data_IF_015541829747
#
_entry.id   IF_015541829747
#
_cell.length_a   1.000
_cell.length_b   1.000
_cell.length_c   1.000
_cell.angle_alpha   90.00
_cell.angle_beta   90.00
_cell.angle_gamma   90.00
#
_symmetry.space_group_name_H-M   'P 1'
#
loop_
_entity.id
_entity.type
_entity.pdbx_description
1 polymer ?
#
# COMPACT_ATOMS: atom_id res chain seq x y z
N UNK A 1 3.90 -2.74 -12.01
CA UNK A 1 3.91 -1.76 -11.49
C UNK A 1 2.73 -1.10 -12.06
N UNK A 2 2.43 -0.72 -13.41
CA UNK A 2 1.55 -0.62 -14.22
C UNK A 2 0.17 -0.50 -13.48
N UNK A 3 0.11 -1.99 -13.34
CA UNK A 3 -1.48 -2.25 -12.95
C UNK A 3 -2.02 -1.61 -11.65
N UNK A 4 -1.02 -1.82 -10.96
CA UNK A 4 -1.12 -1.12 -9.56
C UNK A 4 -1.58 0.28 -9.18
N UNK A 5 -0.52 0.90 -10.07
CA UNK A 5 -0.71 2.22 -10.31
C UNK A 5 -2.11 2.41 -11.00
N UNK A 6 -2.59 1.64 -12.13
CA UNK A 6 -3.81 2.14 -12.91
C UNK A 6 -4.77 1.67 -12.07
N UNK A 7 -4.87 1.16 -10.47
CA UNK A 7 -5.77 1.12 -9.18
C UNK A 7 -6.22 2.02 -8.71
N UNK A 8 -4.95 2.78 -8.51
CA UNK A 8 -4.53 3.74 -7.33
C UNK A 8 -5.13 5.35 -7.83
N UNK A 9 -4.30 5.69 -9.43
CA UNK A 9 -4.69 6.42 -9.88
C UNK A 9 -5.62 6.28 -11.17
N UNK A 10 -7.00 5.53 -11.38
CA UNK A 10 -7.53 5.42 -12.26
C UNK A 10 -7.35 6.68 -13.61
N UNK A 11 -7.19 6.12 -14.84
CA UNK A 11 -6.71 6.82 -16.27
C UNK A 11 -4.97 7.82 -15.50
N UNK A 12 -4.64 7.05 -15.06
CA UNK A 12 -3.12 7.75 -14.98
C UNK A 12 -2.18 6.26 -15.35
N UNK A 13 -0.89 6.47 -15.66
CA UNK A 13 0.21 5.55 -16.17
C UNK A 13 1.46 6.13 -15.15
N UNK A 14 1.72 5.04 -15.10
CA UNK A 14 2.79 4.80 -14.04
C UNK A 14 4.09 3.68 -14.24
N UNK A 15 5.36 3.69 -14.89
CA UNK A 15 6.03 3.08 -15.49
C UNK A 15 7.37 3.09 -14.24
N UNK A 16 8.71 1.50 -14.36
CA UNK A 16 9.32 1.75 -13.96
C UNK A 16 10.47 1.52 -14.90
N UNK A 17 11.74 2.14 -14.42
CA UNK A 17 12.44 2.61 -15.98
C UNK A 17 13.93 2.35 -15.60
N UNK A 18 14.87 1.68 -15.99
CA UNK A 18 16.38 1.53 -15.86
C UNK A 18 16.91 2.97 -15.85
N UNK A 19 18.03 3.16 -15.32
CA UNK A 19 18.42 4.82 -15.37
C UNK A 19 20.02 4.34 -16.30
N UNK A 20 19.97 2.94 -16.21
CA UNK A 20 20.89 2.38 -17.48
C UNK A 20 21.07 1.20 -17.52
N UNK A 21 20.05 0.92 -18.89
CA UNK A 21 19.33 -0.43 -19.18
C UNK A 21 20.81 -1.64 -19.29
N UNK A 22 22.10 -0.94 -19.66
CA UNK A 22 23.26 -1.79 -20.68
C UNK A 22 23.91 -1.82 -19.82
N UNK A 23 24.13 -1.93 -17.95
CA UNK A 23 24.75 -2.18 -16.57
C UNK A 23 23.49 -1.94 -15.88
N UNK A 24 23.50 -3.57 -16.20
CA UNK A 24 22.41 -3.98 -14.43
C UNK A 24 23.38 -4.01 -13.47
N UNK A 25 24.51 -3.99 -13.08
CA UNK A 25 25.53 -4.06 -11.78
C UNK A 25 24.95 -2.49 -11.24
N UNK A 26 25.22 -1.66 -12.48
CA UNK A 26 25.04 0.14 -11.91
C UNK A 26 23.98 0.62 -12.09
N UNK A 27 22.80 0.16 -12.78
CA UNK A 27 21.87 0.95 -12.96
C UNK A 27 21.08 1.53 -11.84
N UNK A 28 20.45 2.20 -11.72
CA UNK A 28 19.47 2.38 -10.97
C UNK A 28 17.54 1.88 -11.29
N UNK A 29 16.81 2.24 -10.48
CA UNK A 29 15.49 2.06 -10.83
C UNK A 29 14.47 3.57 -10.60
N UNK A 30 14.13 4.23 -11.96
CA UNK A 30 13.74 5.33 -11.64
C UNK A 30 12.06 4.90 -11.80
N UNK A 31 10.92 5.83 -10.92
CA UNK A 31 9.58 5.87 -10.82
C UNK A 31 9.04 6.83 -11.68
N UNK A 32 8.31 6.79 -12.99
CA UNK A 32 7.69 7.14 -13.47
C UNK A 32 6.48 7.54 -12.90
N UNK A 33 5.68 8.60 -12.67
CA UNK A 33 4.33 8.54 -12.07
C UNK A 33 3.25 9.84 -12.73
N UNK A 34 2.88 9.29 -13.22
CA UNK A 34 1.21 10.29 -13.91
C UNK A 34 0.02 10.12 -13.87
N UNK A 35 -0.37 11.12 -12.64
CA UNK A 35 -1.67 10.69 -12.37
C UNK A 35 -2.57 11.52 -13.13
N UNK A 36 -3.67 11.01 -13.37
CA UNK A 36 -5.19 11.44 -14.57
C UNK A 36 -4.99 13.20 -14.64
N UNK A 37 -4.86 13.50 -16.00
CA UNK A 37 -5.18 15.08 -16.19
C UNK A 37 -3.54 15.85 -15.66
N UNK A 38 -2.36 15.34 -15.37
CA UNK A 38 -1.56 15.63 -15.32
C UNK A 38 -0.15 14.91 -16.41
N UNK A 39 0.12 16.05 -17.01
CA UNK A 39 1.44 15.70 -17.67
C UNK A 39 3.20 15.15 -17.20
N UNK A 40 2.91 15.53 -15.74
CA UNK A 40 4.47 14.79 -14.56
C UNK A 40 4.88 13.74 -15.38
N UNK A 41 5.81 13.53 -14.81
CA UNK A 41 7.11 12.54 -14.50
C UNK A 41 7.81 12.37 -13.39
N UNK A 42 8.32 13.08 -13.12
CA UNK A 42 9.16 13.13 -11.93
C UNK A 42 8.01 12.82 -10.59
N UNK A 43 8.47 12.16 -9.73
CA UNK A 43 8.02 12.15 -8.37
C UNK A 43 8.33 13.66 -7.32
N UNK A 44 9.09 14.41 -7.83
CA UNK A 44 9.53 15.73 -7.17
C UNK A 44 7.89 16.80 -7.37
N UNK A 45 7.49 16.64 -8.94
CA UNK A 45 6.52 17.20 -8.95
C UNK A 45 5.03 17.10 -8.44
N UNK A 46 5.26 15.77 -7.58
CA UNK A 46 3.93 15.15 -7.46
C UNK A 46 3.38 16.11 -5.84
N UNK A 47 2.25 15.90 -5.66
CA UNK A 47 1.62 16.12 -4.01
C UNK A 47 2.03 15.34 -2.95
N UNK A 48 2.12 15.96 -1.91
CA UNK A 48 2.43 15.11 -0.19
C UNK A 48 2.06 13.42 -0.65
N UNK A 49 0.33 13.86 -1.11
CA UNK A 49 -0.06 12.58 -1.31
C UNK A 49 -0.26 11.61 -2.74
N UNK A 50 -0.45 12.22 -3.25
CA UNK A 50 0.22 11.61 -4.64
C UNK A 50 1.58 11.08 -4.38
N UNK A 51 2.44 11.22 -4.13
CA UNK A 51 3.86 10.38 -4.12
C UNK A 51 3.89 9.72 -2.79
N UNK A 52 2.74 9.61 -1.53
CA UNK A 52 2.50 8.39 -0.89
C UNK A 52 2.06 7.65 -1.63
N UNK A 53 0.82 8.00 -2.42
CA UNK A 53 0.19 7.13 -3.23
C UNK A 53 0.78 6.25 -4.07
N UNK A 54 2.23 6.60 -4.66
CA UNK A 54 2.83 5.97 -5.59
C UNK A 54 3.60 5.62 -5.17
N UNK A 55 4.60 5.82 -3.74
CA UNK A 55 5.27 4.55 -2.67
C UNK A 55 4.24 3.16 -2.40
N UNK A 56 3.30 3.43 -2.09
CA UNK A 56 2.19 2.48 -2.14
C UNK A 56 1.92 1.39 -2.95
N UNK A 57 1.80 2.14 -4.38
CA UNK A 57 1.43 1.58 -5.05
C UNK A 57 3.10 0.49 -6.16
N UNK A 58 4.11 1.34 -5.45
CA UNK A 58 5.67 0.25 -5.70
C UNK A 58 5.40 -0.62 -5.10
N UNK A 59 5.35 -0.81 -3.80
CA UNK A 59 5.22 -1.59 -2.70
C UNK A 59 4.50 -2.41 -2.75
N UNK A 60 3.30 -2.37 -3.25
CA UNK A 60 1.92 -3.37 -3.84
C UNK A 60 2.77 -4.24 -5.03
N UNK A 61 3.29 -3.41 -5.80
CA UNK A 61 3.68 -4.31 -6.85
C UNK A 61 5.09 -5.04 -6.71
N UNK A 62 5.37 -4.75 -5.83
CA UNK A 62 6.83 -5.84 -5.51
C UNK A 62 6.16 -7.03 -4.63
N UNK A 63 5.13 -6.52 -3.83
CA UNK A 63 4.38 -7.71 -3.60
C UNK A 63 3.37 -8.80 -4.61
N UNK A 64 3.34 -8.41 -5.34
CA UNK A 64 2.15 -8.85 -6.12
C UNK A 64 3.69 -9.41 -7.18
N UNK A 65 4.79 -8.86 -7.53
CA UNK A 65 5.87 -9.91 -8.46
C UNK A 65 6.44 -11.09 -7.84
N UNK A 66 6.34 -10.85 -6.25
CA UNK A 66 7.17 -12.34 -5.50
C UNK A 66 6.33 -12.17 -4.41
N UNK A 67 5.25 -13.14 -4.19
CA UNK A 67 4.34 -13.35 -3.28
C UNK A 67 5.02 -13.85 -1.37
N UNK A 68 5.11 -13.49 -0.55
CA UNK A 68 5.62 -13.52 0.10
C UNK A 68 4.03 -14.75 1.22
N UNK A 69 4.73 -15.68 1.78
CA UNK A 69 3.35 -16.08 2.67
C UNK A 69 2.79 -15.25 3.56
N UNK A 70 3.30 -13.89 4.03
CA UNK A 70 2.23 -13.37 4.78
C UNK A 70 3.25 -11.93 4.84
N UNK A 71 2.39 -11.24 4.83
CA UNK A 71 2.91 -9.57 5.28
C UNK A 71 2.35 -8.95 6.74
N UNK A 72 3.15 -8.02 6.48
CA UNK A 72 3.12 -6.92 8.36
C UNK A 72 3.29 -5.77 7.96
N UNK A 73 2.18 -5.24 7.72
CA UNK A 73 2.20 -3.58 7.43
C UNK A 73 1.29 -2.84 8.50
N UNK A 74 2.19 -2.09 8.97
CA UNK A 74 1.95 -0.71 10.60
C UNK A 74 1.63 0.73 9.86
N UNK A 75 0.06 0.74 9.91
CA UNK A 75 -0.79 2.09 9.11
C UNK A 75 0.01 2.87 8.07
N UNK A 76 0.30 2.22 7.59
CA UNK A 76 0.44 2.22 6.06
C UNK A 76 -0.67 3.21 5.10
N UNK A 77 -1.63 3.31 5.99
CA UNK A 77 -2.58 4.13 5.34
C UNK A 77 -2.89 5.54 6.07
N UNK A 78 -2.45 5.83 7.00
CA UNK A 78 -2.28 7.04 7.73
C UNK A 78 -2.59 8.21 7.44
N UNK A 79 -1.54 8.32 6.37
CA UNK A 79 -1.75 9.74 5.11
C UNK A 79 -2.54 9.47 4.16
N UNK A 80 -3.82 8.95 4.21
CA UNK A 80 -4.52 8.33 2.76
C UNK A 80 -6.51 9.35 3.13
N UNK A 81 -6.75 9.87 2.09
CA UNK A 81 -7.95 9.99 2.24
C UNK A 81 -8.73 8.97 2.12
N UNK A 82 -10.10 9.11 2.29
CA UNK A 82 -11.19 8.49 2.00
C UNK A 82 -11.05 7.66 0.84
N UNK A 83 -10.56 8.03 -0.18
CA UNK A 83 -10.87 7.77 -1.52
C UNK A 83 -9.77 6.63 -2.07
N UNK A 84 -8.79 7.33 -1.45
CA UNK A 84 -7.53 6.54 -1.66
C UNK A 84 -7.32 5.30 -0.85
N UNK A 85 -8.16 5.19 0.61
CA UNK A 85 -7.95 4.31 1.63
C UNK A 85 -8.96 3.05 0.90
N UNK A 86 -10.21 3.45 0.35
CA UNK A 86 -11.10 2.64 -0.64
C UNK A 86 -9.88 2.09 -1.42
N UNK A 87 -8.72 2.88 -2.54
CA UNK A 87 -8.29 1.72 -3.73
C UNK A 87 -7.28 0.91 -2.97
N UNK A 88 -6.44 1.47 -1.43
CA UNK A 88 -5.71 0.45 -0.90
C UNK A 88 -6.52 -0.46 -0.53
N UNK A 89 -7.36 -0.65 0.45
CA UNK A 89 -8.17 -1.89 0.96
C UNK A 89 -8.48 -2.52 -0.90
N UNK A 90 -9.03 -2.09 -1.40
CA UNK A 90 -9.19 -2.92 -2.69
C UNK A 90 -7.58 -3.71 -3.27
N UNK A 91 -6.86 -2.90 -3.08
CA UNK A 91 -5.59 -4.22 -3.35
C UNK A 91 -5.16 -5.04 -2.60
N UNK A 92 -5.35 -4.20 -0.89
CA UNK A 92 -5.21 -5.54 0.23
C UNK A 92 -6.25 -6.73 -0.02
N UNK A 93 -7.39 -6.22 -0.47
CA UNK A 93 -8.58 -7.89 -0.46
C UNK A 93 -7.75 -8.80 -2.05
N UNK A 94 -7.17 -7.83 -2.48
CA UNK A 94 -6.35 -8.74 -3.18
C UNK A 94 -5.49 -9.40 -3.04
N UNK A 95 -4.78 -8.75 -2.17
CA UNK A 95 -3.52 -9.76 -1.72
C UNK A 95 -3.76 -10.88 -0.42
N UNK A 96 -5.12 -10.76 -0.04
CA UNK A 96 -5.31 -11.56 0.80
C UNK A 96 -5.45 -12.96 0.22
N UNK A 97 -5.72 -13.11 -1.17
CA UNK A 97 -6.36 -14.04 -1.71
C UNK A 97 -4.96 -15.09 -2.09
N UNK A 98 -3.51 -14.55 -2.19
CA UNK A 98 -2.80 -15.30 -2.38
C UNK A 98 -1.69 -15.42 -0.43
N UNK A 99 -1.81 -14.70 0.20
CA UNK A 99 -0.75 -14.07 1.58
C UNK A 99 -1.98 -13.86 2.47
N UNK A 100 -1.24 -14.41 3.50
CA UNK A 100 -1.96 -13.31 5.10
C UNK A 100 -1.25 -12.32 5.44
N UNK A 101 -2.55 -11.49 5.89
CA UNK A 101 -2.21 -10.29 5.95
C UNK A 101 -2.23 -9.95 7.00
N UNK A 102 -1.49 -9.09 7.99
CA UNK A 102 -1.48 -8.90 9.37
C UNK A 102 -1.24 -7.39 9.46
N UNK A 103 -2.08 -6.54 10.21
CA UNK A 103 -2.54 -4.95 9.42
C UNK A 103 -2.80 -4.66 11.15
N UNK A 104 -1.80 -3.65 11.26
CA UNK A 104 -1.44 -2.76 12.74
C UNK A 104 -2.81 -1.25 12.06
N UNK A 105 -3.72 -0.88 12.51
CA UNK A 105 -4.10 0.10 12.12
C UNK A 105 -5.63 0.59 13.27
N UNK A 106 -5.62 2.06 13.05
CA UNK A 106 -6.74 2.50 13.54
C UNK A 106 -7.71 3.31 12.64
N UNK A 107 -7.88 2.63 11.59
CA UNK A 107 -8.77 3.01 10.41
C UNK A 107 -10.01 2.17 10.23
N UNK A 108 -11.56 2.41 10.82
CA UNK A 108 -12.26 1.69 11.02
C UNK A 108 -12.89 1.13 9.29
N UNK A 109 -12.68 1.56 7.86
CA UNK A 109 -12.71 1.03 7.02
C UNK A 109 -11.45 -0.38 6.56
N UNK A 110 -10.61 -0.32 7.28
CA UNK A 110 -9.66 -1.11 7.33
C UNK A 110 -10.12 -2.80 8.31
N UNK A 111 -10.47 -1.73 9.32
CA UNK A 111 -10.89 -3.03 10.21
C UNK A 111 -12.07 -3.56 9.58
N UNK A 112 -13.27 -3.19 9.02
CA UNK A 112 -13.83 -3.59 8.40
C UNK A 112 -14.16 -4.94 7.36
N UNK A 113 -13.00 -4.75 7.00
CA UNK A 113 -12.69 -5.67 5.65
C UNK A 113 -11.78 -6.85 6.53
N UNK A 114 -11.67 -7.40 7.42
CA UNK A 114 -10.62 -7.94 8.49
C UNK A 114 -11.68 -9.67 8.54
N UNK A 115 -10.98 -10.83 8.25
CA UNK A 115 -11.34 -11.98 8.92
C UNK A 115 -11.19 -11.82 10.21
N UNK A 116 -10.23 -11.46 10.91
CA UNK A 116 -10.56 -11.26 12.47
C UNK A 116 -9.97 -9.82 13.04
N UNK A 117 -10.05 -9.24 14.35
CA UNK A 117 -9.99 -8.05 14.99
C UNK A 117 -9.03 -8.39 16.36
N UNK A 118 -8.06 -8.08 16.25
CA UNK A 118 -7.18 -7.78 17.41
C UNK A 118 -7.15 -6.67 18.12
N UNK A 119 -7.67 -6.48 19.65
CA UNK A 119 -7.76 -5.32 19.82
C UNK A 119 -6.68 -5.37 21.09
N UNK A 120 -6.06 -4.10 21.47
CA UNK A 120 -5.15 -4.46 22.39
C UNK A 120 -5.33 -3.24 23.45
N UNK A 121 -5.31 -3.61 24.21
CA UNK A 121 -6.00 -2.95 25.46
C UNK A 121 -4.67 -2.49 26.75
N UNK A 122 -4.45 -1.36 27.30
CA UNK A 122 -4.02 -1.27 28.61
C UNK A 122 -4.20 -0.76 29.59
N UNK A 123 -4.20 -1.49 30.69
CA UNK A 123 -4.62 -0.91 32.12
C UNK A 123 -3.76 -0.32 32.90
N UNK A 124 -4.26 0.66 33.71
CA UNK A 124 -3.56 1.52 34.65
C UNK A 124 -2.43 1.14 35.58
N UNK A 125 -2.23 -0.10 35.49
CA UNK A 125 -1.26 -1.06 35.37
C UNK A 125 0.07 -1.33 34.49
N UNK A 126 0.18 -0.49 33.78
CA UNK A 126 1.04 -1.16 32.67
C UNK A 126 0.77 -2.34 31.75
N UNK A 127 -0.01 -3.19 32.19
CA UNK A 127 -0.08 -4.38 31.61
C UNK A 127 -0.87 -4.06 30.44
N UNK A 128 -0.54 -5.05 29.34
CA UNK A 128 -1.17 -5.21 28.07
C UNK A 128 -1.94 -6.34 27.58
N UNK A 129 -3.23 -6.30 27.67
CA UNK A 129 -4.17 -7.36 27.34
C UNK A 129 -4.61 -7.15 25.80
N UNK A 130 -5.02 -8.57 25.45
CA UNK A 130 -5.28 -8.66 23.72
C UNK A 130 -6.95 -9.07 23.86
N UNK A 131 -7.53 -8.94 23.45
CA UNK A 131 -9.05 -9.11 22.82
C UNK A 131 -9.21 -9.38 21.61
N UNK A 132 -9.24 -10.73 21.11
CA UNK A 132 -10.05 -11.13 19.48
C UNK A 132 -11.13 -11.23 19.34
N UNK A 133 -11.47 -11.13 18.32
CA UNK A 133 -13.08 -11.16 17.67
C UNK A 133 -12.96 -11.76 16.43
N UNK A 134 -13.62 -12.77 15.74
CA UNK A 134 -13.75 -13.23 14.52
C UNK A 134 -15.15 -12.62 13.98
N UNK A 135 -14.66 -12.02 12.88
CA UNK A 135 -15.67 -11.16 12.17
C UNK A 135 -16.56 -12.56 11.37
N UNK A 136 -15.87 -13.30 10.95
CA UNK A 136 -16.71 -14.56 9.98
C UNK A 136 -16.16 -15.54 10.09
#
# INVERSE_FOLDING_TARGET
FEVVFSVLFPGGDGRLVLTDPDDMLATGIEVEARPPGKKVKRLSLLSGGERSLTAVALLVAIFRARPSPFYIMDEVEAALDDVNLGRLLTLIAQLRDSSQLIMITHQKRSMEIADALYGVSMRGDGITQVISQRLR
#
